data_IF_916523352468
#
_entry.id   IF_916523352468
#
_cell.length_a   1.000
_cell.length_b   1.000
_cell.length_c   1.000
_cell.angle_alpha   90.00
_cell.angle_beta   90.00
_cell.angle_gamma   90.00
#
_symmetry.space_group_name_H-M   'P 1'
#
loop_
_entity.id
_entity.type
_entity.pdbx_description
1 polymer ?
#
# COMPACT_ATOMS: atom_id res chain seq x y z
N UNK A 1 2.03 -0.44 -20.62
CA UNK A 1 1.14 1.06 -19.91
C UNK A 1 0.47 0.89 -18.47
N UNK A 2 0.17 2.13 -18.40
CA UNK A 2 -0.27 2.72 -16.47
C UNK A 2 -1.69 1.37 -16.53
N UNK A 3 -2.35 0.61 -17.30
CA UNK A 3 -3.16 -0.76 -17.04
C UNK A 3 -2.27 -1.31 -16.14
N UNK A 4 -1.05 -2.08 -16.88
CA UNK A 4 -0.46 -3.03 -16.56
C UNK A 4 0.07 -3.01 -14.63
N UNK A 5 0.28 -1.99 -14.62
CA UNK A 5 0.80 -1.18 -13.08
C UNK A 5 -0.17 -1.63 -12.25
N UNK A 6 -1.78 -1.18 -12.40
CA UNK A 6 -3.02 -1.65 -11.64
C UNK A 6 -2.74 -3.33 -11.73
N UNK A 7 -3.01 -3.73 -12.76
CA UNK A 7 -3.26 -5.32 -12.52
C UNK A 7 -2.03 -5.83 -11.92
N UNK A 8 -0.64 -5.39 -12.37
CA UNK A 8 0.55 -6.10 -11.20
C UNK A 8 0.20 -6.00 -9.74
N UNK A 9 -0.25 -5.03 -9.21
CA UNK A 9 -0.38 -4.64 -7.84
C UNK A 9 -1.41 -5.28 -7.30
N UNK A 10 -2.67 -5.75 -7.94
CA UNK A 10 -3.42 -6.68 -7.39
C UNK A 10 -3.34 -8.12 -7.56
N UNK A 11 -2.67 -8.16 -9.02
CA UNK A 11 -1.94 -9.63 -9.51
C UNK A 11 -0.81 -10.09 -7.94
N UNK A 12 -0.12 -9.18 -7.36
CA UNK A 12 0.90 -9.04 -6.34
C UNK A 12 0.08 -9.25 -4.81
N UNK A 13 -0.70 -8.25 -4.66
CA UNK A 13 -1.50 -8.55 -3.30
C UNK A 13 -2.40 -9.50 -3.70
N UNK A 14 -3.35 -10.41 -4.38
CA UNK A 14 -3.57 -11.70 -4.65
C UNK A 14 -2.45 -12.79 -4.42
N UNK A 15 -2.16 -12.54 -4.78
CA UNK A 15 -0.56 -14.20 -5.01
C UNK A 15 -0.29 -13.59 -3.35
N UNK A 16 0.12 -12.57 -2.68
CA UNK A 16 0.06 -12.42 -1.18
C UNK A 16 -0.87 -12.89 0.32
N UNK A 17 -2.13 -13.18 -0.84
CA UNK A 17 -3.21 -14.18 0.18
C UNK A 17 -4.55 -12.77 0.15
N UNK A 18 -4.19 -12.16 -0.74
CA UNK A 18 -5.13 -11.06 -0.66
C UNK A 18 -6.63 -11.30 -1.30
N UNK A 19 -7.87 -11.66 -0.87
CA UNK A 19 -9.30 -12.19 -1.74
C UNK A 19 -10.17 -11.32 -2.15
N UNK A 20 -9.77 -9.79 -1.98
CA UNK A 20 -10.75 -8.94 -2.31
C UNK A 20 -10.20 -7.34 -2.56
N UNK A 21 -10.21 -6.42 -3.66
CA UNK A 21 -9.24 -5.07 -3.47
C UNK A 21 -10.75 -4.24 -3.31
N UNK A 22 -10.53 -3.16 -2.71
CA UNK A 22 -11.32 -1.98 -3.00
C UNK A 22 -10.16 -1.29 -3.62
N UNK A 23 -10.78 -0.63 -4.97
CA UNK A 23 -9.52 0.32 -5.45
C UNK A 23 -9.86 1.99 -5.47
N UNK A 24 -9.51 3.05 -4.75
CA UNK A 24 -9.99 4.63 -4.48
C UNK A 24 -9.73 5.13 -5.66
N UNK A 25 -9.95 5.60 -6.52
CA UNK A 25 -9.69 6.25 -7.43
C UNK A 25 -10.02 7.46 -7.47
N UNK A 26 -9.63 8.64 -8.27
CA UNK A 26 -9.67 10.22 -8.56
C UNK A 26 -11.22 9.91 -9.08
N UNK A 27 -11.85 10.97 -9.05
CA UNK A 27 -13.03 11.43 -9.80
C UNK A 27 -12.98 11.65 -10.92
N UNK A 28 -13.84 10.69 -12.36
CA UNK A 28 -13.90 10.40 -13.29
C UNK A 28 -12.67 9.38 -13.90
N UNK A 29 -11.74 8.52 -13.29
CA UNK A 29 -10.78 7.90 -13.29
C UNK A 29 -11.40 6.22 -13.47
N UNK A 30 -12.58 6.01 -12.93
CA UNK A 30 -13.17 4.70 -12.46
C UNK A 30 -13.01 4.31 -13.83
N UNK A 31 -13.52 4.08 -14.70
CA UNK A 31 -13.40 3.63 -16.03
C UNK A 31 -12.65 3.19 -16.06
N UNK A 32 -11.54 4.45 -16.64
CA UNK A 32 -10.41 3.76 -16.83
C UNK A 32 -9.83 2.30 -15.78
N UNK A 33 -9.45 2.94 -14.54
CA UNK A 33 -8.88 1.95 -14.05
C UNK A 33 -9.81 0.62 -14.05
N UNK A 34 -11.11 0.68 -14.22
CA UNK A 34 -12.28 -0.63 -14.04
C UNK A 34 -12.10 -1.72 -15.95
N UNK A 35 -11.54 -0.71 -16.62
CA UNK A 35 -10.89 -1.45 -17.93
C UNK A 35 -9.26 -2.24 -17.30
N UNK A 36 -9.08 -1.64 -17.20
CA UNK A 36 -7.68 -2.10 -16.59
C UNK A 36 -7.39 -3.08 -15.69
N UNK A 37 -8.32 -3.32 -15.01
CA UNK A 37 -8.60 -4.13 -13.76
C UNK A 37 -9.63 -5.30 -14.32
N UNK A 38 -10.11 -5.40 -15.50
CA UNK A 38 -11.49 -6.48 -15.61
C UNK A 38 -11.07 -7.50 -15.66
N UNK A 39 -9.68 -8.43 -16.47
CA UNK A 39 -9.25 -9.84 -15.86
C UNK A 39 -8.51 -9.74 -14.14
N UNK A 40 -9.04 -9.30 -13.36
CA UNK A 40 -8.23 -9.14 -11.84
C UNK A 40 -8.46 -10.27 -11.27
N UNK A 41 -7.41 -11.36 -10.77
CA UNK A 41 -7.53 -12.51 -10.21
C UNK A 41 -8.46 -12.88 -8.71
N UNK A 42 -9.00 -11.23 -8.74
CA UNK A 42 -9.40 -11.27 -7.31
C UNK A 42 -10.55 -10.24 -7.59
N UNK A 43 -11.96 -10.61 -6.61
CA UNK A 43 -13.11 -8.95 -7.05
C UNK A 43 -12.64 -7.71 -6.69
N UNK A 44 -12.83 -6.64 -7.37
CA UNK A 44 -12.25 -5.36 -7.45
C UNK A 44 -13.50 -4.42 -6.95
N UNK A 45 -13.42 -4.29 -6.27
CA UNK A 45 -14.57 -2.28 -5.79
C UNK A 45 -13.90 -1.27 -6.06
N UNK A 46 -14.76 -0.43 -6.34
CA UNK A 46 -14.17 0.73 -6.65
C UNK A 46 -14.68 2.29 -5.78
N UNK A 47 -14.20 3.17 -5.28
CA UNK A 47 -14.54 3.91 -4.38
C UNK A 47 -14.19 5.61 -4.98
N UNK A 48 -14.72 6.43 -5.00
CA UNK A 48 -14.13 7.25 -5.92
C UNK A 48 -13.71 8.53 -3.90
N UNK A 49 -12.43 8.93 -4.26
CA UNK A 49 -11.48 9.32 -3.41
C UNK A 49 -11.54 10.86 -2.96
N UNK A 50 -10.89 11.14 -1.79
CA UNK A 50 -11.31 12.80 -1.66
C UNK A 50 -10.21 13.46 -2.01
N UNK A 51 -10.21 14.43 -1.32
CA UNK A 51 -8.77 15.66 -1.96
C UNK A 51 -8.09 15.43 -1.16
N UNK A 52 -7.48 14.49 0.06
CA UNK A 52 -6.15 13.99 0.65
C UNK A 52 -5.74 12.78 0.36
N UNK A 53 -4.86 12.01 0.82
CA UNK A 53 -4.86 10.65 0.87
C UNK A 53 -5.55 10.44 2.06
N UNK A 54 -5.57 11.25 3.67
CA UNK A 54 -6.32 10.47 4.56
C UNK A 54 -7.68 10.56 4.29
N UNK A 55 -7.81 11.54 3.49
CA UNK A 55 -10.09 11.19 3.34
C UNK A 55 -10.10 10.30 2.48
N UNK A 56 -9.45 9.84 1.58
CA UNK A 56 -9.86 8.80 0.43
C UNK A 56 -9.32 7.38 1.07
N UNK A 57 -8.40 7.48 1.90
CA UNK A 57 -8.42 6.45 3.23
C UNK A 57 -9.50 5.64 3.72
N UNK A 58 -9.81 7.14 4.08
CA UNK A 58 -11.44 7.10 5.24
C UNK A 58 -12.56 6.68 4.35
N UNK A 59 -12.33 7.20 3.03
CA UNK A 59 -13.88 6.87 2.54
C UNK A 59 -13.54 5.29 1.76
N UNK A 60 -12.68 4.74 1.46
CA UNK A 60 -12.72 3.47 1.10
C UNK A 60 -12.87 2.48 2.56
N UNK A 61 -12.46 2.99 3.90
CA UNK A 61 -12.49 2.25 4.85
C UNK A 61 -14.22 2.40 5.20
N UNK A 62 -14.88 2.90 5.04
CA UNK A 62 -16.30 3.48 5.09
C UNK A 62 -16.98 2.54 4.31
N UNK A 63 -16.95 2.74 3.12
CA UNK A 63 -17.23 1.62 1.94
C UNK A 63 -16.91 -0.03 2.59
N UNK A 64 -15.94 -0.25 3.05
CA UNK A 64 -15.36 -1.21 3.53
C UNK A 64 -16.66 -2.03 4.53
N UNK A 65 -16.68 -0.81 5.12
CA UNK A 65 -17.33 -0.96 6.49
C UNK A 65 -19.31 -0.93 6.21
N UNK A 66 -19.86 -0.49 5.04
CA UNK A 66 -20.63 -0.40 4.83
C UNK A 66 -21.63 -1.52 3.82
N UNK A 67 -20.41 -2.40 2.89
CA UNK A 67 -20.41 -3.43 2.03
C UNK A 67 -21.20 -4.45 2.51
N UNK A 68 -21.99 -5.24 2.53
CA UNK A 68 -22.65 -6.58 3.20
C UNK A 68 -21.14 -7.88 3.15
N UNK A 69 -20.76 -8.12 2.39
CA UNK A 69 -19.49 -8.70 2.05
C UNK A 69 -17.67 -8.46 2.39
N UNK A 70 -17.88 -7.39 2.39
CA UNK A 70 -16.41 -6.80 3.01
C UNK A 70 -16.20 -6.64 4.40
N UNK A 71 -17.18 -5.85 5.22
CA UNK A 71 -17.49 -5.90 6.41
C UNK A 71 -17.29 -6.73 7.28
N UNK A 72 -17.21 -8.33 6.43
CA UNK A 72 -17.16 -9.16 7.31
C UNK A 72 -15.48 -9.46 7.36
N UNK A 73 -14.64 -8.80 6.90
CA UNK A 73 -12.91 -8.99 6.74
C UNK A 73 -12.78 -8.40 8.12
N UNK A 74 -11.75 -9.26 9.11
CA UNK A 74 -11.29 -8.79 10.21
C UNK A 74 -9.91 -8.14 9.31
N UNK A 75 -9.45 -7.84 8.74
CA UNK A 75 -8.12 -7.21 8.22
C UNK A 75 -8.07 -6.61 6.83
N UNK A 76 -7.73 -5.29 6.88
CA UNK A 76 -7.67 -4.42 5.66
C UNK A 76 -5.85 -3.88 5.52
N UNK A 77 -5.49 -4.20 4.48
CA UNK A 77 -4.41 -3.61 3.94
C UNK A 77 -4.03 -2.47 3.13
N UNK A 78 -3.50 -1.53 3.70
CA UNK A 78 -3.69 -0.07 3.20
C UNK A 78 -2.68 -0.25 1.80
N UNK A 79 -2.56 0.40 0.51
CA UNK A 79 -0.97 0.01 -0.53
C UNK A 79 -1.06 1.49 -0.91
N UNK A 80 -0.09 1.87 -1.60
CA UNK A 80 0.37 3.03 -2.20
C UNK A 80 0.53 2.51 -3.63
N UNK A 81 -0.69 2.78 -4.29
CA UNK A 81 -0.61 3.14 -5.87
C UNK A 81 1.07 2.74 -6.53
N UNK A 82 1.45 3.70 -6.20
CA UNK A 82 2.94 4.47 -6.32
C UNK A 82 4.08 3.21 -6.43
N UNK A 83 3.55 2.51 -5.56
CA UNK A 83 4.30 0.97 -5.66
C UNK A 83 4.11 -0.07 -6.47
N UNK A 84 4.34 -0.12 -7.11
CA UNK A 84 3.73 -1.11 -8.39
C UNK A 84 4.59 -2.64 -8.40
N UNK A 85 5.34 -2.30 -7.94
CA UNK A 85 6.35 -3.96 -7.60
C UNK A 85 6.24 -4.56 -6.47
N UNK A 86 5.73 -4.49 -5.05
CA UNK A 86 5.67 -4.75 -4.08
C UNK A 86 5.54 -6.57 -4.49
N UNK A 87 6.60 -7.00 -3.74
CA UNK A 87 6.53 -8.56 -3.52
C UNK A 87 5.60 -9.38 -2.88
N UNK A 88 4.95 -10.49 -3.34
CA UNK A 88 4.16 -11.57 -2.75
C UNK A 88 4.06 -11.90 -1.34
N UNK A 89 5.73 -11.84 -1.35
CA UNK A 89 6.05 -12.68 0.31
C UNK A 89 6.18 -11.69 0.94
N UNK A 90 6.22 -10.28 0.52
CA UNK A 90 5.88 -8.76 1.09
C UNK A 90 4.68 -8.64 2.17
N UNK A 91 3.69 -8.70 1.30
CA UNK A 91 2.32 -8.62 1.32
C UNK A 91 1.63 -10.13 1.99
N UNK A 92 2.55 -11.20 2.27
CA UNK A 92 2.02 -12.37 2.66
C UNK A 92 2.84 -12.08 4.33
N UNK A 93 3.60 -11.73 4.42
CA UNK A 93 4.68 -11.86 5.90
C UNK A 93 3.72 -10.48 6.68
N UNK A 94 3.13 -9.37 5.86
CA UNK A 94 1.94 -8.58 6.65
C UNK A 94 1.10 -9.18 7.45
N UNK A 95 0.38 -10.09 6.23
CA UNK A 95 -0.89 -10.92 6.86
C UNK A 95 -0.31 -11.77 7.96
N UNK A 96 0.75 -12.58 7.85
CA UNK A 96 1.12 -13.31 8.60
C UNK A 96 1.29 -12.70 10.21
N UNK A 97 1.50 -11.33 10.10
CA UNK A 97 2.06 -10.65 11.11
C UNK A 97 0.86 -10.18 11.90
N UNK A 98 -0.40 -9.94 10.92
CA UNK A 98 -1.54 -9.75 11.65
C UNK A 98 -2.06 -10.82 11.87
N UNK A 99 -2.12 -12.37 11.54
CA UNK A 99 -2.34 -13.45 11.91
C UNK A 99 -2.13 -13.82 13.30
N UNK A 100 -1.00 -13.60 13.78
CA UNK A 100 -0.02 -13.89 15.00
C UNK A 100 -0.32 -13.01 16.00
N UNK A 101 -1.48 -11.53 15.47
CA UNK A 101 -2.15 -10.93 16.54
C UNK A 101 -1.61 -9.32 16.63
N UNK A 102 -0.53 -9.03 15.98
CA UNK A 102 -0.89 -7.72 15.59
C UNK A 102 -1.82 -6.64 15.32
N UNK A 103 -1.94 -5.47 15.68
CA UNK A 103 -2.74 -4.67 15.55
C UNK A 103 -2.80 -3.70 14.38
N UNK A 104 -1.09 -3.61 14.06
CA UNK A 104 -0.75 -2.36 13.03
C UNK A 104 0.21 -3.08 12.31
N UNK A 105 0.54 -2.74 11.15
CA UNK A 105 1.65 -3.52 10.97
C UNK A 105 2.26 -3.09 9.07
N UNK A 106 3.99 -2.82 9.30
CA UNK A 106 4.62 -2.22 8.03
C UNK A 106 5.49 -2.56 7.44
N UNK A 107 5.82 -3.30 6.18
CA UNK A 107 6.65 -3.37 6.01
C UNK A 107 8.18 -2.39 5.93
N UNK A 108 9.21 -2.53 6.17
CA UNK A 108 10.28 -1.38 6.56
C UNK A 108 11.79 -1.65 6.08
N UNK A 109 12.50 -1.06 5.59
CA UNK A 109 13.73 -1.09 5.17
C UNK A 109 15.01 -0.29 6.04
N UNK A 110 16.00 -0.86 6.13
CA UNK A 110 17.37 -0.20 6.73
C UNK A 110 17.59 0.68 6.37
N UNK A 111 17.85 1.94 6.53
CA UNK A 111 18.25 3.27 6.09
C UNK A 111 19.85 2.87 5.82
N UNK A 112 20.21 3.49 4.77
CA UNK A 112 21.44 2.82 4.32
C UNK A 112 22.51 4.08 3.83
N UNK A 113 21.74 5.53 3.95
CA UNK A 113 22.51 6.66 3.83
C UNK A 113 22.61 7.68 5.02
N UNK A 114 23.40 8.20 5.39
CA UNK A 114 23.74 8.64 6.38
C UNK A 114 22.52 9.89 6.50
N UNK A 115 21.80 9.91 7.95
CA UNK A 115 20.83 10.60 7.49
C UNK A 115 21.06 12.06 8.90
N UNK A 116 20.67 13.10 7.93
CA UNK A 116 20.58 14.69 9.10
C UNK A 116 19.51 15.44 9.61
N UNK A 117 19.34 15.51 10.72
CA UNK A 117 18.12 16.22 10.90
C UNK A 117 18.91 17.96 10.93
N UNK A 118 17.66 18.48 9.58
CA UNK A 118 18.30 20.02 9.16
C UNK A 118 17.21 21.05 10.83
N UNK A 119 17.90 21.59 10.83
CA UNK A 119 16.76 22.67 11.82
C UNK A 119 17.42 24.28 11.46
N UNK A 120 16.94 24.74 10.82
CA UNK A 120 17.37 25.88 10.02
C UNK A 120 18.30 25.93 9.28
N UNK A 121 19.49 26.68 9.25
CA UNK A 121 20.82 26.42 9.16
C UNK A 121 21.60 25.49 9.68
N UNK A 122 21.32 24.53 10.49
CA UNK A 122 22.51 23.80 11.25
C UNK A 122 21.42 22.59 11.16
N UNK A 123 22.61 21.30 11.61
CA UNK A 123 22.29 20.16 10.76
C UNK A 123 23.04 18.96 12.09
N UNK A 124 22.36 18.31 12.66
CA UNK A 124 23.10 17.48 13.36
C UNK A 124 22.66 15.69 12.48
N UNK A 125 23.94 14.75 12.90
CA UNK A 125 23.75 13.41 12.04
C UNK A 125 22.51 13.00 13.06
N UNK A 126 21.58 11.98 12.92
CA UNK A 126 20.50 10.93 13.34
C UNK A 126 21.68 9.52 13.13
N UNK A 127 21.32 8.83 14.45
CA UNK A 127 21.40 7.61 14.08
C UNK A 127 20.98 6.58 12.92
N UNK A 128 21.23 6.34 12.14
CA UNK A 128 20.51 5.10 10.85
C UNK A 128 20.25 4.13 11.52
N UNK A 129 20.93 3.49 12.22
CA UNK A 129 20.74 2.03 13.03
C UNK A 129 19.55 1.81 13.30
N UNK A 130 19.15 2.97 14.05
CA UNK A 130 17.45 3.22 15.22
C UNK A 130 16.41 3.45 13.71
N UNK A 131 16.78 3.57 12.84
CA UNK A 131 15.78 4.35 11.58
C UNK A 131 15.49 3.51 11.17
N UNK A 132 14.52 2.96 10.34
CA UNK A 132 13.44 2.37 8.68
C UNK A 132 12.85 3.11 8.36
N UNK A 133 13.16 2.87 7.19
CA UNK A 133 12.20 3.55 5.56
C UNK A 133 11.41 2.20 5.46
N UNK A 134 9.71 3.29 6.05
CA UNK A 134 8.47 2.61 6.01
C UNK A 134 8.20 2.54 4.35
N UNK A 135 7.61 1.36 4.04
CA UNK A 135 6.45 0.70 2.90
C UNK A 135 5.50 0.38 2.77
N UNK A 136 4.53 -0.04 2.30
CA UNK A 136 3.49 -0.38 1.62
C UNK A 136 3.56 -1.79 1.26
N UNK A 137 2.56 -2.08 1.41
CA UNK A 137 0.91 -2.32 2.33
C UNK A 137 1.19 -2.52 3.46
N UNK A 138 0.33 -1.49 4.31
CA UNK A 138 0.45 -0.95 5.96
C UNK A 138 -0.73 -1.91 5.97
N UNK A 139 -0.62 -3.45 6.86
CA UNK A 139 -1.69 -3.94 7.67
C UNK A 139 -2.42 -3.36 8.81
N UNK A 140 -3.54 -3.58 9.03
CA UNK A 140 -4.21 -3.86 10.31
C UNK A 140 -5.32 -4.70 10.38
N UNK A 141 -5.49 -4.62 12.04
CA UNK A 141 -6.90 -5.19 12.55
C UNK A 141 -8.11 -3.54 11.53
N UNK A 142 -9.16 -4.21 11.30
CA UNK A 142 -9.89 -3.57 9.92
C UNK A 142 -10.86 -2.31 11.02
N UNK A 143 -11.40 -3.21 12.50
CA UNK A 143 -11.90 -1.90 13.19
C UNK A 143 -11.02 -1.57 14.21
N UNK A 144 -9.59 -1.59 13.98
CA UNK A 144 -9.00 -0.29 14.65
C UNK A 144 -8.28 0.72 14.26
N UNK A 145 -8.15 0.24 12.67
CA UNK A 145 -7.57 1.61 11.63
C UNK A 145 -8.81 2.34 11.50
N UNK A 146 -9.98 1.73 11.51
CA UNK A 146 -11.17 2.59 11.19
C UNK A 146 -11.86 3.52 11.99
N UNK A 147 -12.13 2.93 13.53
CA UNK A 147 -11.66 3.65 14.80
C UNK A 147 -10.74 4.95 14.99
N UNK A 148 -9.62 4.42 14.78
CA UNK A 148 -8.52 5.34 14.12
C UNK A 148 -8.93 6.60 12.88
N UNK A 149 -9.17 6.42 12.09
CA UNK A 149 -9.97 7.46 10.74
C UNK A 149 -10.50 8.20 11.14
N UNK A 150 -11.81 7.63 11.87
CA UNK A 150 -12.69 8.49 12.58
C UNK A 150 -12.72 9.04 13.58
N UNK A 151 -11.71 8.89 14.58
CA UNK A 151 -11.16 9.81 15.62
C UNK A 151 -10.26 11.01 15.07
N UNK A 152 -9.67 10.81 14.03
CA UNK A 152 -8.69 11.73 13.92
C UNK A 152 -9.66 12.34 12.60
N UNK A 153 -10.56 11.79 12.04
CA UNK A 153 -11.45 13.43 11.60
C UNK A 153 -12.23 14.26 12.59
N UNK A 154 -12.54 13.25 13.54
CA UNK A 154 -13.09 14.14 14.50
C UNK A 154 -12.84 15.01 15.33
N UNK A 155 -10.96 14.69 15.77
CA UNK A 155 -10.21 15.84 16.01
C UNK A 155 -9.39 16.74 14.82
N UNK A 156 -9.75 16.76 13.58
CA UNK A 156 -9.42 17.26 13.14
C UNK A 156 -7.49 17.07 12.93
N UNK A 157 -6.86 16.22 13.10
CA UNK A 157 -5.82 15.76 12.67
C UNK A 157 -4.79 15.45 11.70
N UNK A 158 -4.13 15.94 11.24
CA UNK A 158 -3.61 15.22 10.19
C UNK A 158 -2.23 14.85 10.28
N UNK A 159 -2.35 13.22 9.80
CA UNK A 159 -0.66 12.30 9.68
C UNK A 159 -0.61 11.91 8.38
N UNK A 160 0.60 11.51 8.26
CA UNK A 160 1.73 11.44 7.49
C UNK A 160 1.14 10.22 6.71
N UNK A 161 0.86 8.93 7.41
CA UNK A 161 0.50 7.85 6.87
C UNK A 161 -0.53 7.14 7.88
N UNK A 162 -1.07 6.08 7.50
CA UNK A 162 -2.15 5.19 8.39
C UNK A 162 -1.28 4.75 9.81
N UNK A 163 -0.20 4.16 9.59
CA UNK A 163 1.11 3.75 10.80
C UNK A 163 0.46 5.34 12.16
N UNK A 164 1.13 6.34 11.65
CA UNK A 164 0.89 7.27 12.69
C UNK A 164 -0.80 8.01 12.99
N UNK A 165 -1.39 7.23 12.48
CA UNK A 165 -2.66 6.98 12.74
C UNK A 165 -3.10 6.55 14.03
N UNK A 166 -2.55 5.52 14.00
CA UNK A 166 -2.64 3.75 14.76
C UNK A 166 -1.95 4.65 16.02
N UNK A 167 -0.54 5.21 16.19
CA UNK A 167 0.04 5.16 16.73
C UNK A 167 -0.14 6.20 17.89
N UNK A 168 -0.88 7.59 17.23
CA UNK A 168 -1.62 8.46 17.66
C UNK A 168 -3.00 8.39 18.93
N UNK A 169 -3.10 7.07 18.72
CA UNK A 169 -4.09 6.55 19.85
C UNK A 169 -3.27 4.97 20.11
N UNK A 170 -2.19 5.14 20.58
CA UNK A 170 -1.45 3.98 21.65
C UNK A 170 -1.33 2.73 21.17
N UNK A 171 -1.53 2.29 19.78
CA UNK A 171 -1.25 1.20 19.01
C UNK A 171 -0.34 0.52 18.46
N UNK A 172 0.38 -0.09 19.30
CA UNK A 172 1.69 -0.51 18.58
C UNK A 172 2.29 -1.01 17.24
N UNK A 173 2.95 -0.53 16.79
CA UNK A 173 3.09 -0.74 15.41
C UNK A 173 4.47 -1.99 14.98
N UNK A 174 3.75 -3.16 14.64
CA UNK A 174 4.96 -4.31 14.11
C UNK A 174 5.34 -4.35 13.00
N UNK A 175 7.02 -3.86 12.78
CA UNK A 175 7.62 -4.15 11.59
C UNK A 175 7.88 -5.30 10.91
N UNK A 176 7.71 -5.96 9.40
CA UNK A 176 8.14 -7.00 9.06
C UNK A 176 9.37 -6.23 8.01
N UNK A 177 10.15 -7.21 7.04
CA UNK A 177 10.85 -6.90 6.34
C UNK A 177 10.39 -6.73 5.01
N UNK A 178 10.85 -5.08 4.82
CA UNK A 178 10.35 -4.56 2.98
C UNK A 178 11.10 -5.27 2.32
N UNK A 179 10.60 -4.72 0.79
CA UNK A 179 11.86 -5.27 -0.29
C UNK A 179 12.39 -3.65 -1.24
N UNK A 180 13.31 -3.60 -1.57
CA UNK A 180 13.73 -2.66 -2.42
C UNK A 180 13.13 -2.38 -3.59
N UNK A 181 12.35 -3.96 -4.20
CA UNK A 181 11.50 -3.29 -5.77
C UNK A 181 10.10 -3.10 -4.77
N UNK A 182 9.94 -3.18 -3.82
CA UNK A 182 8.86 -2.18 -2.73
C UNK A 182 8.92 -0.57 -3.18
N UNK A 183 9.90 -0.20 -3.75
CA UNK A 183 9.99 1.34 -4.11
C UNK A 183 9.09 1.91 -4.71
N UNK A 184 8.97 2.88 -3.91
CA UNK A 184 7.86 4.54 -4.08
C UNK A 184 8.74 4.98 -5.72
N UNK A 185 7.72 5.06 -6.88
CA UNK A 185 7.83 5.83 -7.71
C UNK A 185 7.65 7.49 -7.77
N UNK A 186 8.16 7.97 -7.36
CA UNK A 186 7.78 9.59 -7.08
C UNK A 186 8.64 10.55 -8.18
N UNK A 187 9.52 10.00 -8.84
CA UNK A 187 10.61 10.56 -9.63
C UNK A 187 10.54 9.98 -11.36
N UNK A 188 11.02 10.48 -12.29
CA UNK A 188 11.25 10.06 -13.72
C UNK A 188 11.79 8.96 -13.58
N UNK A 189 13.14 8.79 -12.85
CA UNK A 189 14.09 7.81 -12.51
C UNK A 189 13.60 6.59 -12.37
N UNK A 190 12.84 6.90 -11.39
CA UNK A 190 12.12 5.82 -10.35
C UNK A 190 11.90 4.13 -11.34
N UNK A 191 10.85 5.16 -12.62
CA UNK A 191 10.51 3.83 -13.48
C UNK A 191 11.63 3.20 -14.34
N UNK A 192 12.74 3.82 -14.37
CA UNK A 192 14.06 3.41 -14.93
C UNK A 192 14.39 1.91 -14.32
N UNK A 193 14.57 2.52 -12.65
CA UNK A 193 14.70 1.59 -11.93
C UNK A 193 13.64 0.38 -11.38
N UNK A 194 12.60 0.90 -11.12
CA UNK A 194 11.62 -0.01 -11.80
C UNK A 194 11.40 -1.19 -12.57
N UNK A 195 11.98 -0.62 -13.74
CA UNK A 195 11.80 -1.84 -14.69
C UNK A 195 12.95 -2.38 -14.60
N UNK A 196 14.17 -1.87 -14.25
CA UNK A 196 15.45 -2.65 -13.29
C UNK A 196 14.90 -3.95 -12.77
N UNK A 197 14.14 -3.69 -12.04
CA UNK A 197 13.79 -4.60 -11.03
C UNK A 197 12.63 -6.04 -11.51
N UNK A 198 11.31 -4.86 -12.26
CA UNK A 198 11.08 -6.12 -13.43
C UNK A 198 11.90 -7.05 -14.17
N UNK A 199 12.70 -6.61 -14.70
CA UNK A 199 13.82 -7.34 -15.62
C UNK A 199 14.34 -8.26 -15.04
N UNK A 200 15.30 -7.93 -13.51
CA UNK A 200 15.65 -9.04 -12.81
C UNK A 200 15.04 -10.36 -12.15
N UNK A 201 13.85 -9.49 -11.76
CA UNK A 201 12.91 -10.90 -11.46
C UNK A 201 12.16 -11.74 -12.31
N UNK A 202 11.84 -10.88 -14.06
CA UNK A 202 11.35 -12.08 -14.60
C UNK A 202 12.76 -13.38 -15.45
N UNK A 203 13.98 -12.60 -15.21
CA UNK A 203 15.29 -13.36 -15.28
C UNK A 203 15.81 -14.00 -14.24
N UNK A 204 14.76 -14.35 -13.48
CA UNK A 204 15.14 -15.18 -12.29
C UNK A 204 14.12 -16.56 -12.11
N UNK A 205 13.16 -16.16 -13.12
CA UNK A 205 11.71 -17.37 -13.30
C UNK A 205 12.06 -17.26 -15.07
N UNK A 206 12.72 -18.20 -15.25
CA UNK A 206 12.93 -19.35 -16.53
C UNK A 206 12.25 -18.60 -17.57
N UNK A 207 13.21 -18.43 -18.29
CA UNK A 207 12.82 -18.84 -20.21
C UNK A 207 11.18 -18.36 -20.57
N UNK A 208 10.47 -17.42 -20.59
CA UNK A 208 9.53 -17.23 -21.41
C UNK A 208 8.84 -15.53 -20.96
N UNK A 209 9.87 -14.41 -21.61
CA UNK A 209 10.02 -13.13 -20.75
C UNK A 209 9.13 -12.66 -22.35
N UNK A 210 7.86 -11.94 -22.03
CA UNK A 210 7.55 -10.63 -22.94
C UNK A 210 8.20 -9.59 -22.06
N UNK A 211 8.69 -8.92 -22.71
CA UNK A 211 9.24 -7.74 -22.22
C UNK A 211 8.00 -6.73 -21.95
N UNK A 212 8.05 -6.32 -20.98
CA UNK A 212 6.89 -4.99 -20.57
C UNK A 212 7.74 -3.93 -20.94
N UNK A 213 7.35 -2.97 -21.42
CA UNK A 213 8.09 -1.77 -21.77
C UNK A 213 6.85 -1.02 -20.69
N UNK A 214 7.59 -0.62 -19.49
CA UNK A 214 6.93 0.25 -18.84
C UNK A 214 7.07 1.31 -19.60
N UNK A 215 5.90 2.19 -20.30
CA UNK A 215 6.10 3.78 -21.03
C UNK A 215 5.50 4.44 -19.62
N UNK A 216 6.45 5.45 -19.73
CA UNK A 216 6.47 6.34 -18.71
C UNK A 216 5.15 7.12 -19.33
N UNK A 217 4.23 7.11 -18.38
CA UNK A 217 2.21 7.82 -18.14
C UNK A 217 2.90 8.48 -17.57
N UNK A 218 2.90 10.31 -17.51
CA UNK A 218 3.02 11.45 -16.46
C UNK A 218 2.54 11.29 -15.51
N UNK A 219 2.88 10.49 -14.32
CA UNK A 219 2.51 10.30 -13.18
C UNK A 219 2.65 11.99 -12.66
N UNK A 220 2.02 13.11 -13.47
CA UNK A 220 1.74 14.43 -12.45
C UNK A 220 0.58 14.47 -12.30
N UNK A 221 0.60 15.02 -11.00
CA UNK A 221 -0.55 16.19 -10.17
C UNK A 221 -1.56 15.01 -9.31
N UNK A 222 -1.11 15.30 -8.05
CA UNK A 222 -2.04 15.22 -6.57
C UNK A 222 -2.85 14.40 -6.66
N UNK A 223 -3.19 12.78 -5.99
CA UNK A 223 -4.20 12.39 -6.26
C UNK A 223 -3.87 10.93 -6.49
N UNK A 224 -3.49 10.78 -4.70
CA UNK A 224 -3.27 9.01 -4.55
C UNK A 224 -3.72 8.23 -4.94
N UNK A 225 -3.95 7.56 -5.79
CA UNK A 225 -4.90 5.96 -5.99
C UNK A 225 -4.20 4.98 -5.00
N UNK A 226 -5.63 4.54 -4.11
CA UNK A 226 -5.00 4.00 -3.26
C UNK A 226 -5.84 2.09 -3.22
N UNK A 227 -4.97 0.93 -3.85
CA UNK A 227 -5.81 -0.24 -3.37
C UNK A 227 -6.01 -0.72 -2.08
N UNK A 228 -6.75 -1.09 -1.61
CA UNK A 228 -7.00 -1.82 -0.73
C UNK A 228 -6.98 -2.95 -0.40
N UNK A 229 -6.96 -3.54 0.37
CA UNK A 229 -6.97 -5.24 0.96
C UNK A 229 -7.78 -5.51 1.67
N UNK A 230 -9.31 -6.42 1.72
CA UNK A 230 -10.01 -6.90 2.95
C UNK A 230 -9.51 -8.87 2.76
N UNK A 231 -9.64 -9.28 3.60
CA UNK A 231 -9.73 -10.91 3.91
C UNK A 231 -10.34 -11.29 5.08
N UNK A 232 -11.10 -12.37 4.23
CA UNK A 232 -11.58 -12.95 5.14
C UNK A 232 -11.46 -13.55 6.12
N UNK A 233 -11.94 -13.46 7.18
CA UNK A 233 -11.31 -14.48 8.80
C UNK A 233 -12.10 -15.99 8.13
N UNK A 234 -10.80 -16.64 8.29
CA UNK A 234 -11.16 -18.73 8.32
C UNK A 234 -11.89 -18.73 9.39
N UNK A 235 -13.21 -18.86 9.34
CA UNK A 235 -13.31 -19.76 10.79
C UNK A 235 -12.54 -21.03 11.00
N UNK A 236 -11.17 -21.09 12.44
CA UNK A 236 -10.31 -21.99 12.56
C UNK A 236 -11.17 -23.28 12.91
N UNK A 237 -10.57 -24.64 12.15
CA UNK A 237 -10.78 -25.54 12.54
C UNK A 237 -10.06 -26.05 14.02
#
# INVERSE_FOLDING_TARGET
>A
AASDVYKRQVESLAAGGCSRAVVVVKEGMENHVRFALAAAPIPVHFVTGGNSRQESVRRGLEFVDSHPVLSKASKVLIHDAVRPLVPAYVVADVIKALDDGATAVAPAMPVVDTIRQVDGDTSTVVDRDTLRAIQTPQGFDRTTITQCHRRMADDGVKVTDDLSCCELYDHQITLVEGSRAAMKITEPIDIDIAEAFSRAAAGAGNHSGKRVRLMATKVREKGGMFIRHVRRAIPGK
#
